data_IF_877849713694
#
_entry.id   IF_877849713694
#
_cell.length_a   1.000
_cell.length_b   1.000
_cell.length_c   1.000
_cell.angle_alpha   90.00
_cell.angle_beta   90.00
_cell.angle_gamma   90.00
#
_symmetry.space_group_name_H-M   'P 1'
#
loop_
_entity.id
_entity.type
_entity.pdbx_description
1 polymer ?
#
# COMPACT_ATOMS: atom_id res chain seq x y z
N UNK A 1 0.28 8.27 -17.90
CA UNK A 1 1.42 7.58 -17.92
C UNK A 1 1.96 8.23 -16.63
N UNK A 2 2.44 7.94 -15.90
CA UNK A 2 3.15 8.36 -14.31
C UNK A 2 4.66 9.05 -14.53
N UNK A 3 4.39 10.39 -14.30
CA UNK A 3 5.55 11.07 -14.44
C UNK A 3 6.59 11.74 -12.70
N UNK A 4 7.14 11.42 -13.03
CA UNK A 4 8.22 11.60 -11.59
C UNK A 4 8.27 12.88 -11.49
N UNK A 5 7.90 13.24 -9.88
CA UNK A 5 8.07 14.83 -9.20
C UNK A 5 9.02 14.91 -8.92
N UNK A 6 9.95 15.64 -9.46
CA UNK A 6 11.05 16.22 -8.83
C UNK A 6 10.75 17.13 -7.95
N UNK A 7 12.03 17.05 -6.64
CA UNK A 7 12.11 18.43 -5.65
C UNK A 7 11.50 17.83 -4.23
N UNK A 8 11.00 16.44 -4.01
CA UNK A 8 10.35 15.69 -3.06
C UNK A 8 11.39 15.72 -1.67
N UNK A 9 11.08 16.40 -0.71
CA UNK A 9 11.58 16.27 0.70
C UNK A 9 12.30 15.17 0.37
N UNK A 10 13.36 14.80 1.35
CA UNK A 10 14.06 13.98 2.21
C UNK A 10 13.77 13.93 3.33
N UNK A 11 12.92 13.08 4.37
CA UNK A 11 13.14 13.17 5.52
C UNK A 11 13.88 11.94 6.27
N UNK A 12 14.33 11.06 5.70
CA UNK A 12 15.21 10.47 6.42
C UNK A 12 16.69 9.91 5.51
N UNK A 13 17.61 10.34 6.34
CA UNK A 13 19.17 10.10 5.26
C UNK A 13 19.43 8.24 4.95
N UNK A 14 18.50 7.86 5.06
CA UNK A 14 18.95 6.11 4.56
C UNK A 14 18.07 5.65 3.81
N UNK A 15 16.96 6.59 3.28
CA UNK A 15 15.94 6.26 2.62
C UNK A 15 15.77 7.07 1.44
N UNK A 16 15.63 7.01 0.24
CA UNK A 16 15.21 8.06 -0.54
C UNK A 16 13.82 7.83 -1.34
N UNK A 17 13.09 8.65 -0.81
CA UNK A 17 11.33 8.84 -1.82
C UNK A 17 11.42 9.47 -3.08
N UNK A 18 10.64 9.11 -3.59
CA UNK A 18 10.50 9.02 -5.08
C UNK A 18 9.07 9.18 -5.14
N UNK A 19 8.60 9.94 -5.75
CA UNK A 19 7.57 10.33 -6.00
C UNK A 19 7.03 10.35 -7.64
N UNK A 20 6.02 9.46 -7.49
CA UNK A 20 5.21 9.74 -9.69
C UNK A 20 3.86 9.90 -9.34
N UNK A 21 3.24 10.43 -10.60
CA UNK A 21 2.06 10.82 -10.47
C UNK A 21 1.63 10.87 -11.87
N UNK A 22 0.00 10.30 -11.99
CA UNK A 22 -0.59 11.03 -13.30
C UNK A 22 -1.95 10.95 -12.65
N UNK A 23 -3.20 11.11 -14.03
CA UNK A 23 -4.99 11.55 -12.87
C UNK A 23 -4.89 10.68 -11.88
N UNK A 24 -4.63 8.93 -12.24
CA UNK A 24 -5.07 8.24 -11.55
C UNK A 24 -4.53 7.80 -10.48
N UNK A 25 -3.16 7.50 -10.54
CA UNK A 25 -2.48 7.11 -9.40
C UNK A 25 -1.61 8.31 -8.81
N UNK A 26 -0.90 7.93 -7.13
CA UNK A 26 -0.16 8.37 -6.89
C UNK A 26 0.94 7.34 -6.32
N UNK A 27 1.85 7.38 -6.75
CA UNK A 27 3.36 6.17 -6.34
C UNK A 27 4.29 7.12 -5.15
N UNK A 28 4.33 6.76 -4.26
CA UNK A 28 5.18 6.85 -3.47
C UNK A 28 6.39 5.29 -3.57
N UNK A 29 7.63 5.62 -3.15
CA UNK A 29 8.42 4.60 -3.16
C UNK A 29 9.82 5.16 -2.32
N UNK A 30 9.97 4.28 -1.76
CA UNK A 30 11.63 4.20 -1.12
C UNK A 30 11.97 3.29 -0.84
N UNK A 31 13.30 4.14 -1.28
CA UNK A 31 14.94 3.23 -1.68
C UNK A 31 16.04 3.26 -0.81
N UNK A 32 16.57 2.13 0.09
CA UNK A 32 18.09 2.06 0.39
C UNK A 32 18.73 2.70 -0.46
N UNK A 33 20.13 2.45 0.20
CA UNK A 33 21.26 3.33 -0.51
C UNK A 33 22.07 2.54 -1.81
N UNK A 34 21.70 1.20 -1.47
CA UNK A 34 21.59 -0.15 -3.00
C UNK A 34 20.31 0.45 -3.57
N UNK A 35 19.66 1.12 -3.68
CA UNK A 35 18.48 0.82 -4.90
C UNK A 35 17.49 0.33 -4.93
N UNK A 36 17.20 -0.57 -3.15
CA UNK A 36 16.17 -1.43 -3.31
C UNK A 36 14.59 -0.87 -2.60
N UNK A 37 13.90 -1.29 -2.86
CA UNK A 37 12.15 -1.07 -2.46
C UNK A 37 12.56 -1.28 -1.15
N UNK A 38 12.26 -0.67 0.00
CA UNK A 38 11.96 -0.77 1.23
C UNK A 38 10.34 -0.36 1.35
N UNK A 39 9.57 0.30 0.55
CA UNK A 39 8.24 0.35 1.31
C UNK A 39 8.12 1.14 -0.51
N UNK A 40 6.21 0.99 -0.65
CA UNK A 40 5.66 1.51 -1.68
C UNK A 40 4.38 2.13 -0.96
N UNK A 41 3.69 3.14 -1.45
CA UNK A 41 2.56 3.43 -1.28
C UNK A 41 1.42 3.98 -2.61
N UNK A 42 0.96 3.05 -3.15
CA UNK A 42 0.19 3.34 -4.45
C UNK A 42 -1.46 4.17 -3.91
N UNK A 43 -1.57 4.50 -4.58
CA UNK A 43 -2.74 5.55 -4.40
C UNK A 43 -3.73 5.35 -5.67
N UNK A 44 -4.59 5.38 -6.03
CA UNK A 44 -5.61 4.83 -6.84
C UNK A 44 -7.35 5.73 -6.42
N UNK A 45 -7.92 6.03 -7.68
CA UNK A 45 -8.67 6.38 -7.79
C UNK A 45 -8.72 7.83 -6.93
N UNK A 46 -7.34 8.78 -7.50
CA UNK A 46 -6.97 9.88 -6.83
C UNK A 46 -7.84 11.15 -7.40
N UNK A 47 -8.26 11.78 -6.34
CA UNK A 47 -8.95 12.76 -6.08
C UNK A 47 -10.44 12.52 -6.21
N UNK A 48 -10.71 11.54 -5.87
CA UNK A 48 -12.22 10.77 -5.92
C UNK A 48 -12.82 10.51 -4.32
N UNK A 49 -13.78 10.15 -4.05
CA UNK A 49 -14.30 10.35 -2.98
C UNK A 49 -14.17 8.59 -2.26
N UNK A 50 -13.55 7.93 -3.30
CA UNK A 50 -13.28 6.37 -3.38
C UNK A 50 -11.59 6.53 -3.47
N UNK A 51 -11.10 7.43 -3.15
CA UNK A 51 -9.43 7.04 -3.53
C UNK A 51 -8.96 6.00 -1.99
N UNK A 52 -8.29 5.41 -2.58
CA UNK A 52 -7.30 4.32 -2.06
C UNK A 52 -6.16 3.66 -1.93
N UNK A 53 -5.02 3.80 -1.02
CA UNK A 53 -4.09 3.18 -0.70
C UNK A 53 -3.81 1.32 -0.88
N UNK A 54 -2.85 0.77 -1.19
CA UNK A 54 -2.16 0.21 -1.06
C UNK A 54 -0.99 0.45 -1.02
N UNK A 55 -0.39 -0.41 0.43
CA UNK A 55 0.77 0.10 1.16
C UNK A 55 1.41 -1.10 1.44
N UNK A 56 3.15 -1.26 0.72
CA UNK A 56 3.87 -2.10 1.40
C UNK A 56 5.10 -1.90 1.81
N UNK A 57 5.27 -2.61 3.04
CA UNK A 57 6.80 -2.10 3.76
C UNK A 57 7.01 -3.57 3.89
N UNK A 58 8.65 -3.72 3.97
CA UNK A 58 9.85 -5.18 4.04
C UNK A 58 10.03 -4.82 5.24
N UNK A 59 9.45 -6.23 5.93
CA UNK A 59 9.00 -6.54 7.22
C UNK A 59 7.88 -6.53 8.22
N UNK A 60 6.93 -5.35 7.26
CA UNK A 60 5.44 -5.33 7.91
C UNK A 60 4.09 -5.83 6.88
N UNK A 61 4.91 -6.38 5.98
CA UNK A 61 3.94 -6.57 4.80
C UNK A 61 2.66 -5.47 4.67
N UNK A 62 1.95 -6.11 3.93
CA UNK A 62 0.78 -4.90 2.95
C UNK A 62 -0.33 -4.68 3.86
N UNK A 63 -0.88 -3.44 3.73
CA UNK A 63 -2.17 -2.60 4.42
C UNK A 63 -2.93 -1.82 3.13
N UNK A 64 -3.97 -2.14 2.94
CA UNK A 64 -5.13 -1.55 2.03
C UNK A 64 -5.99 -0.60 3.07
N UNK A 65 -6.11 0.68 2.25
CA UNK A 65 -6.50 1.83 3.41
C UNK A 65 -7.31 2.83 2.32
N UNK A 66 -8.70 2.84 3.33
CA UNK A 66 -9.22 4.06 2.49
C UNK A 66 -8.59 5.52 2.85
N UNK A 67 -8.45 6.26 2.03
CA UNK A 67 -7.91 7.53 2.05
C UNK A 67 -9.18 8.25 2.22
N UNK A 68 -9.52 8.54 3.65
CA UNK A 68 -11.02 9.36 3.83
C UNK A 68 -10.76 11.12 3.79
N UNK A 69 -10.96 11.45 2.79
CA UNK A 69 -10.92 13.02 2.38
C UNK A 69 -9.94 13.57 2.97
N UNK A 70 -8.89 14.63 2.86
CA UNK A 70 -8.73 15.80 3.32
C UNK A 70 -9.58 16.80 3.04
N UNK A 71 -10.60 16.80 2.84
CA UNK A 71 -11.74 17.33 2.97
C UNK A 71 -12.86 17.96 4.01
N UNK A 72 -12.64 17.39 5.06
CA UNK A 72 -12.91 17.60 5.99
C UNK A 72 -11.74 19.27 6.93
N UNK A 73 -12.27 20.17 6.37
CA UNK A 73 -12.01 21.17 7.41
C UNK A 73 -12.18 21.12 9.09
N UNK A 74 -10.92 20.20 9.45
CA UNK A 74 -10.77 20.52 10.46
C UNK A 74 -9.76 20.72 10.86
N UNK A 75 -8.96 22.08 11.58
CA UNK A 75 -7.71 22.22 11.41
C UNK A 75 -7.20 21.90 12.91
N UNK A 76 -6.05 20.72 12.79
CA UNK A 76 -5.77 20.23 14.19
C UNK A 76 -5.99 18.36 13.90
N UNK A 77 -5.99 17.68 13.21
CA UNK A 77 -5.83 16.55 12.85
C UNK A 77 -4.57 15.88 12.09
N UNK A 78 -4.16 15.24 12.84
CA UNK A 78 -2.82 14.93 12.01
C UNK A 78 -2.97 14.33 10.72
N UNK A 79 -2.13 14.91 9.88
CA UNK A 79 -1.97 13.95 8.62
C UNK A 79 -1.24 12.54 8.11
N UNK A 80 -1.16 12.18 9.39
CA UNK A 80 -1.24 10.57 9.65
C UNK A 80 -2.70 10.41 9.32
N UNK A 81 -3.68 10.83 8.74
CA UNK A 81 -4.48 10.36 8.37
C UNK A 81 -5.73 9.59 9.06
N UNK A 82 -6.87 9.39 8.31
CA UNK A 82 -7.78 8.47 8.70
C UNK A 82 -7.82 7.49 7.92
N UNK A 83 -6.81 7.11 7.06
CA UNK A 83 -6.79 5.66 6.67
C UNK A 83 -6.84 4.26 7.49
N UNK A 84 -8.96 4.58 6.77
CA UNK A 84 -9.12 3.03 7.48
C UNK A 84 -8.86 1.69 6.81
N UNK A 85 -9.01 0.80 7.60
CA UNK A 85 -8.44 -0.81 6.71
C UNK A 85 -9.84 -0.64 6.06
N UNK A 86 -9.82 -0.71 4.47
CA UNK A 86 -10.53 -1.31 3.86
C UNK A 86 -10.40 -2.32 2.78
N UNK A 87 -11.56 -3.37 2.79
CA UNK A 87 -11.68 -4.62 1.92
C UNK A 87 -10.55 -5.24 1.13
N UNK A 88 -11.67 -4.54 -0.24
CA UNK A 88 -10.97 -5.22 -1.54
C UNK A 88 -10.62 -4.39 -2.63
N UNK A 89 -9.41 -4.80 -2.98
CA UNK A 89 -8.66 -4.14 -3.95
C UNK A 89 -9.13 -4.52 -5.02
N UNK A 90 -9.54 -4.14 -6.22
CA UNK A 90 -10.11 -4.22 -7.52
C UNK A 90 -8.75 -4.52 -8.46
N UNK A 91 -8.17 -5.94 -8.03
CA UNK A 91 -6.79 -6.39 -8.85
C UNK A 91 -7.13 -6.61 -10.02
N UNK A 92 -8.01 -7.08 -11.18
CA UNK A 92 -7.82 -7.03 -12.55
C UNK A 92 -7.78 -6.14 -12.91
N UNK A 93 -8.71 -5.11 -12.90
CA UNK A 93 -8.93 -3.44 -13.11
C UNK A 93 -7.98 -2.82 -13.34
N UNK A 94 -6.81 -3.14 -11.58
CA UNK A 94 -5.76 -2.00 -11.18
C UNK A 94 -4.51 -2.47 -11.46
N UNK A 95 -4.55 -3.49 -11.93
CA UNK A 95 -3.24 -4.57 -12.66
C UNK A 95 -2.74 -3.20 -13.78
N UNK A 96 -3.72 -4.24 -15.11
CA UNK A 96 -4.18 -3.29 -15.83
C UNK A 96 -3.49 -1.60 -15.97
N UNK A 97 -4.59 -1.31 -15.34
CA UNK A 97 -4.34 0.27 -15.58
C UNK A 97 -2.70 0.45 -15.09
N UNK A 98 -2.29 -0.14 -14.11
CA UNK A 98 -0.80 0.21 -13.46
C UNK A 98 0.42 0.02 -14.55
N UNK A 99 -0.23 -1.29 -15.04
CA UNK A 99 0.83 -1.65 -16.03
C UNK A 99 1.18 -0.71 -17.80
N UNK A 100 -0.19 -0.14 -17.71
CA UNK A 100 -0.02 0.99 -18.70
C UNK A 100 0.56 2.05 -18.25
N UNK A 101 0.06 2.32 -17.34
CA UNK A 101 0.22 3.77 -16.38
C UNK A 101 2.09 3.99 -16.05
N UNK A 102 2.57 2.70 -15.70
CA UNK A 102 4.00 2.80 -14.84
C UNK A 102 5.14 2.06 -16.08
N UNK A 103 4.42 2.19 -17.50
CA UNK A 103 5.66 2.23 -18.52
C UNK A 103 6.96 2.63 -18.56
N UNK A 104 7.33 3.73 -18.41
CA UNK A 104 8.15 4.49 -17.71
C UNK A 104 9.39 4.67 -16.65
N UNK A 105 8.57 3.61 -15.58
CA UNK A 105 9.37 3.37 -14.49
C UNK A 105 10.39 2.44 -14.85
N UNK A 106 11.57 3.08 -13.83
CA UNK A 106 12.92 1.90 -14.01
C UNK A 106 11.86 0.34 -14.10
N UNK A 107 12.40 -0.83 -14.86
CA UNK A 107 11.66 -2.22 -15.02
C UNK A 107 11.53 -2.99 -13.72
N UNK A 108 12.85 -3.26 -13.18
CA UNK A 108 12.78 -3.56 -11.64
C UNK A 108 12.03 -3.01 -10.51
N UNK A 109 11.61 -1.54 -10.47
CA UNK A 109 10.60 -1.37 -9.82
C UNK A 109 9.34 -1.40 -10.34
N UNK A 110 9.00 -1.14 -11.36
CA UNK A 110 7.80 -1.76 -12.02
C UNK A 110 7.74 -3.35 -12.00
N UNK A 111 8.07 -4.37 -11.83
CA UNK A 111 8.15 -5.36 -12.07
C UNK A 111 7.93 -5.46 -10.27
N UNK A 112 8.87 -5.33 -9.52
CA UNK A 112 8.65 -5.04 -7.87
C UNK A 112 7.32 -5.21 -7.73
N UNK A 113 6.39 -3.81 -7.82
CA UNK A 113 5.35 -3.44 -7.65
C UNK A 113 4.13 -4.59 -8.04
N UNK A 114 4.29 -4.95 -9.54
CA UNK A 114 3.28 -5.74 -9.90
C UNK A 114 3.07 -7.25 -9.61
N UNK A 115 4.49 -7.39 -9.29
CA UNK A 115 4.70 -8.83 -7.99
C UNK A 115 3.81 -8.33 -6.68
N UNK A 116 4.44 -7.78 -6.46
CA UNK A 116 3.66 -7.26 -5.06
C UNK A 116 1.84 -6.71 -4.79
N UNK A 117 1.54 -6.49 -5.89
CA UNK A 117 -0.39 -6.33 -6.37
C UNK A 117 -0.33 -7.65 -6.61
N UNK A 118 -0.03 -8.28 -7.15
CA UNK A 118 -0.19 -10.30 -7.77
C UNK A 118 -0.17 -10.97 -6.65
N UNK A 119 0.87 -10.31 -5.36
CA UNK A 119 0.91 -11.28 -4.10
C UNK A 119 -0.35 -10.96 -3.12
N UNK A 120 -0.64 -9.98 -2.99
CA UNK A 120 -1.84 -8.90 -2.17
C UNK A 120 -2.99 -9.52 -2.83
N UNK A 121 -2.81 -9.47 -3.82
CA UNK A 121 -4.39 -10.26 -4.40
C UNK A 121 -4.79 -11.73 -4.59
N UNK A 122 -3.72 -12.52 -3.91
CA UNK A 122 -4.45 -13.89 -3.62
C UNK A 122 -4.94 -13.96 -2.58
N UNK A 123 -6.02 -14.25 -2.27
CA UNK A 123 -7.03 -14.51 -1.01
C UNK A 123 -6.70 -15.74 -0.23
N UNK A 124 -6.54 -16.46 -0.84
CA UNK A 124 -6.40 -18.01 -0.18
C UNK A 124 -5.02 -18.33 0.37
N UNK A 125 -4.03 -17.74 0.18
CA UNK A 125 -2.33 -17.72 0.88
C UNK A 125 -2.77 -16.54 2.10
N UNK A 126 -3.73 -15.17 2.21
CA UNK A 126 -3.51 -14.78 3.19
C UNK A 126 -4.88 -15.10 4.46
N UNK A 127 -5.64 -15.89 3.96
CA UNK A 127 -6.36 -16.88 4.82
C UNK A 127 -5.33 -18.15 5.71
N UNK A 128 -4.77 -18.22 5.02
CA UNK A 128 -3.63 -19.77 5.24
C UNK A 128 -2.75 -19.07 6.07
N UNK A 129 -2.20 -17.89 5.99
CA UNK A 129 -1.06 -17.40 6.91
C UNK A 129 -1.92 -16.97 8.26
N UNK A 130 -3.04 -16.36 8.38
CA UNK A 130 -4.10 -15.87 9.04
C UNK A 130 -4.37 -17.06 10.23
N UNK A 131 -4.73 -18.65 9.50
CA UNK A 131 -5.08 -19.55 10.21
C UNK A 131 -4.04 -19.77 10.53
N UNK A 132 -2.35 -19.91 10.17
CA UNK A 132 -1.06 -20.78 10.87
C UNK A 132 -0.81 -19.59 11.96
N UNK A 133 -1.02 -18.23 12.20
CA UNK A 133 -0.54 -16.90 12.98
C UNK A 133 -1.55 -16.94 14.18
N UNK A 134 -2.70 -17.90 14.26
CA UNK A 134 -3.67 -18.03 15.65
C UNK A 134 -2.48 -18.40 16.92
N UNK A 135 -2.28 -18.06 17.79
CA UNK A 135 -1.50 -18.27 18.83
C UNK A 135 -1.97 -19.56 19.59
N UNK A 136 -1.91 -20.64 19.46
CA UNK A 136 -2.18 -21.52 20.51
C UNK A 136 -2.90 -21.43 21.96
N UNK A 137 -2.36 -20.02 22.35
CA UNK A 137 -3.26 -19.85 23.78
C UNK A 137 -4.92 -19.30 23.41
N UNK A 138 -4.66 -18.51 22.70
CA UNK A 138 -6.07 -17.99 21.49
C UNK A 138 -7.47 -19.28 21.53
N UNK A 139 -6.88 -20.80 21.14
CA UNK A 139 -7.75 -21.78 20.99
C UNK A 139 -7.83 -22.11 22.55
N UNK A 140 -6.83 -21.98 22.96
CA UNK A 140 -7.53 -22.42 24.77
C UNK A 140 -8.30 -21.70 25.70
N UNK A 141 -8.45 -20.46 25.36
CA UNK A 141 -9.47 -19.67 25.48
C UNK A 141 -10.91 -19.67 25.19
N UNK A 142 -11.22 -20.15 24.01
CA UNK A 142 -12.34 -20.32 23.38
C UNK A 142 -12.75 -21.88 24.04
N UNK A 143 -12.27 -22.89 24.22
CA UNK A 143 -12.67 -24.35 24.95
C UNK A 143 -12.89 -24.42 26.60
N UNK A 144 -12.84 -22.88 27.00
CA UNK A 144 -12.74 -22.63 28.93
C UNK A 144 -14.32 -22.06 28.73
N UNK A 145 -15.15 -23.38 28.67
CA UNK A 145 -16.44 -22.86 29.24
C UNK A 145 -16.73 -22.49 31.20
N UNK A 146 -16.85 -21.49 31.16
CA UNK A 146 -17.69 -21.25 31.86
C UNK A 146 -18.19 -21.99 33.11
N UNK A 147 -18.04 -22.54 33.98
CA UNK A 147 -18.57 -23.09 34.95
C UNK A 147 -19.56 -22.44 35.69
#
# INVERSE_FOLDING_TARGET
>A
MLREIRGVEQRDPQRTRRWFQDEYFDLYVWQDGAGELQRFQLCYDRDSRRERALEWQRGRGFQHLSVRQRYGNSPGRDQSGDMALDGVMPYMVLKDRFADAARNLPPEMLHFIEEKLSEYARPARRFRRAALATPRWLIRMRNARPH
#
